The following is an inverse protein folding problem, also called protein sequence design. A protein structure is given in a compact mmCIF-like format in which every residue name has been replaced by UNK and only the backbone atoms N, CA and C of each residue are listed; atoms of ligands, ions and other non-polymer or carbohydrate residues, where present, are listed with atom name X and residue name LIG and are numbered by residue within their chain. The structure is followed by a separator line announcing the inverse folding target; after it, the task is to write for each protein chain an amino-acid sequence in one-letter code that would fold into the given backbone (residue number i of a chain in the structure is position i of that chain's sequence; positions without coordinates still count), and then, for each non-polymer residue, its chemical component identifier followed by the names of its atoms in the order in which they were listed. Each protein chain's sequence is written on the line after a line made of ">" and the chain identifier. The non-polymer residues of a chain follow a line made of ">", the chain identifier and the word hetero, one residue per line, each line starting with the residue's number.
data_IF_188303950875
#
_entry.id   IF_188303950875
#
_cell.length_a   1.000
_cell.length_b   1.000
_cell.length_c   1.000
_cell.angle_alpha   90.00
_cell.angle_beta   90.00
_cell.angle_gamma   90.00
#
_symmetry.space_group_name_H-M   'P 1'
#
loop_
_entity.id
_entity.type
_entity.pdbx_description
1 polymer ?
#
# COMPACT_ATOMS: atom_id res chain seq x y z
N UNK A 1 1.98 17.54 2.02
CA UNK A 1 2.97 16.24 1.51
C UNK A 1 3.86 16.12 2.85
N UNK A 2 4.30 15.00 3.48
CA UNK A 2 6.02 14.89 4.24
C UNK A 2 6.52 13.83 3.20
N UNK A 3 7.43 14.64 2.98
CA UNK A 3 8.55 13.74 2.45
C UNK A 3 9.17 12.41 3.26
N UNK A 4 9.60 11.37 3.20
CA UNK A 4 9.56 10.12 4.39
C UNK A 4 11.21 9.90 3.69
N UNK A 5 11.05 9.58 2.16
CA UNK A 5 12.90 9.06 1.80
C UNK A 5 12.63 9.62 0.47
N UNK A 6 14.11 9.34 0.09
CA UNK A 6 13.90 8.92 -1.74
C UNK A 6 15.06 7.66 -2.19
N UNK A 7 14.48 7.27 -3.17
CA UNK A 7 14.46 5.77 -3.19
C UNK A 7 15.74 5.90 -4.27
N UNK A 8 16.17 4.73 -4.15
CA UNK A 8 17.64 4.27 -5.06
C UNK A 8 17.96 4.52 -6.48
N UNK A 9 16.33 5.06 -6.78
CA UNK A 9 16.37 5.41 -8.18
C UNK A 9 16.40 7.26 -8.37
N UNK A 10 16.51 7.62 -7.47
CA UNK A 10 16.13 9.11 -7.39
C UNK A 10 14.85 9.58 -6.99
N UNK A 11 13.84 8.84 -6.87
CA UNK A 11 12.60 9.12 -6.89
C UNK A 11 12.25 9.57 -5.42
N UNK A 12 11.16 10.44 -5.17
CA UNK A 12 11.30 11.41 -3.97
C UNK A 12 9.39 10.10 -3.29
N UNK A 13 9.77 9.60 -1.99
CA UNK A 13 8.72 8.92 -1.06
C UNK A 13 8.21 9.70 -0.24
N UNK A 14 6.90 10.11 -0.34
CA UNK A 14 6.11 10.77 0.50
C UNK A 14 5.04 10.58 0.77
N UNK A 15 4.26 10.73 1.92
CA UNK A 15 2.96 10.58 2.85
C UNK A 15 2.01 12.14 1.94
N UNK A 16 1.26 11.84 1.34
CA UNK A 16 0.39 12.89 0.75
C UNK A 16 -0.88 13.49 1.54
N UNK A 17 -1.60 14.49 1.97
CA UNK A 17 -2.15 14.56 2.53
C UNK A 17 -3.61 15.55 1.63
N UNK A 18 -4.85 14.97 2.01
CA UNK A 18 -5.68 16.06 1.30
C UNK A 18 -6.30 16.22 2.68
N UNK A 19 -6.37 17.62 2.56
CA UNK A 19 -6.76 18.31 4.08
C UNK A 19 -6.30 17.50 5.14
N UNK A 20 -7.04 17.00 6.25
CA UNK A 20 -6.74 16.21 7.56
C UNK A 20 -6.29 14.67 6.84
N UNK A 21 -6.79 14.10 5.66
CA UNK A 21 -6.78 12.71 5.50
C UNK A 21 -5.41 12.65 4.88
N UNK A 22 -4.90 11.42 5.20
CA UNK A 22 -3.86 11.22 4.33
C UNK A 22 -4.29 10.29 3.54
N UNK A 23 -4.00 10.50 2.10
CA UNK A 23 -4.55 9.75 0.67
C UNK A 23 -3.94 8.82 0.51
N UNK A 24 -3.13 8.17 1.01
CA UNK A 24 -2.19 6.70 1.16
C UNK A 24 -2.88 6.01 1.82
N UNK A 25 -3.39 6.17 2.98
CA UNK A 25 -3.72 5.69 4.01
C UNK A 25 -5.18 5.13 3.17
N UNK A 26 -5.90 6.30 2.80
CA UNK A 26 -7.56 6.06 2.36
C UNK A 26 -7.10 4.86 1.27
N UNK A 27 -6.53 5.20 0.54
CA UNK A 27 -6.38 4.27 -0.68
C UNK A 27 -6.17 2.75 -0.70
N UNK A 28 -5.71 2.33 0.21
CA UNK A 28 -5.30 1.26 1.49
C UNK A 28 -6.71 0.72 1.93
N UNK A 29 -7.48 1.57 2.66
CA UNK A 29 -8.72 1.40 3.30
C UNK A 29 -9.80 0.90 2.20
N UNK A 30 -9.67 1.24 1.51
CA UNK A 30 -10.60 1.45 -0.16
C UNK A 30 -10.03 0.28 -0.83
N UNK A 31 -8.95 -0.50 -0.51
CA UNK A 31 -8.28 -2.08 -0.97
C UNK A 31 -7.94 -1.45 -2.17
N UNK A 32 -7.83 -0.06 -2.90
CA UNK A 32 -6.80 -0.15 -3.67
C UNK A 32 -4.87 -0.10 -3.83
N UNK A 33 -4.66 -0.20 -2.77
CA UNK A 33 -3.23 0.07 -2.74
C UNK A 33 -2.88 -1.69 -1.74
N UNK A 34 -2.18 -2.33 -1.63
CA UNK A 34 -1.42 -2.90 -0.30
C UNK A 34 0.00 -2.49 0.78
N UNK A 35 -0.03 -2.62 1.86
CA UNK A 35 1.19 -1.91 2.84
C UNK A 35 2.04 -2.45 2.02
N UNK A 36 3.34 -2.23 1.94
CA UNK A 36 5.21 -2.52 1.68
C UNK A 36 5.10 -2.67 3.34
N UNK A 37 5.45 -3.76 3.80
CA UNK A 37 5.43 -3.90 5.44
C UNK A 37 7.06 -3.28 5.32
N UNK A 38 8.07 -3.47 4.64
CA UNK A 38 8.95 -3.49 4.32
C UNK A 38 9.76 -2.03 4.20
N UNK A 39 8.36 -1.26 4.29
CA UNK A 39 8.89 0.19 4.51
C UNK A 39 8.15 1.15 5.15
N UNK A 40 6.79 0.65 5.46
CA UNK A 40 6.15 1.33 6.65
C UNK A 40 5.64 0.50 7.37
N UNK A 41 6.11 0.77 8.64
CA UNK A 41 5.98 0.22 10.12
C UNK A 41 4.50 1.00 10.80
N UNK A 42 4.02 1.90 9.87
CA UNK A 42 2.46 2.64 10.91
C UNK A 42 1.88 1.48 11.28
N UNK A 43 1.24 1.06 12.03
CA UNK A 43 0.09 0.50 12.13
C UNK A 43 -1.35 0.85 12.05
N UNK A 44 -1.50 2.25 12.14
CA UNK A 44 -2.64 2.71 11.41
C UNK A 44 -2.85 2.19 9.42
N UNK A 45 -1.77 2.11 8.67
CA UNK A 45 -1.37 1.40 7.29
C UNK A 45 -2.16 -0.35 7.51
N UNK A 46 -1.28 -0.86 8.35
CA UNK A 46 -1.67 -2.72 8.66
C UNK A 46 -3.07 -2.74 8.98
N UNK A 47 -4.12 -1.61 9.99
CA UNK A 47 -5.46 -1.80 10.34
C UNK A 47 -6.10 -1.79 8.78
N UNK A 48 -5.48 -0.37 8.62
CA UNK A 48 -6.15 0.05 6.83
C UNK A 48 -6.67 -1.17 6.27
N UNK A 49 -5.70 -1.93 5.76
CA UNK A 49 -5.41 -3.51 5.13
C UNK A 49 -6.11 -4.32 5.25
N UNK A 50 -5.99 -4.68 6.63
CA UNK A 50 -6.81 -5.42 7.61
C UNK A 50 -8.49 -5.03 7.27
N UNK A 51 -8.72 -4.00 7.47
CA UNK A 51 -10.66 -3.29 7.49
C UNK A 51 -10.59 -4.20 5.82
N UNK A 52 -10.05 -3.54 5.05
CA UNK A 52 -10.47 -3.08 3.65
C UNK A 52 -9.81 -5.44 3.23
N UNK A 53 -9.90 -6.13 3.58
CA UNK A 53 -9.46 -7.64 3.61
C UNK A 53 -10.65 -8.62 3.83
N UNK A 54 -11.06 -8.12 5.19
CA UNK A 54 -12.15 -8.22 5.85
C UNK A 54 -13.32 -8.11 4.96
N UNK A 55 -13.51 -6.86 4.45
CA UNK A 55 -14.52 -5.99 3.53
C UNK A 55 -14.31 -6.32 2.08
N UNK A 56 -13.48 -7.23 1.85
CA UNK A 56 -13.16 -7.73 0.51
C UNK A 56 -13.41 -6.46 -0.08
N UNK A 57 -12.65 -5.27 -0.02
CA UNK A 57 -12.77 -3.98 -0.91
C UNK A 57 -11.91 -4.26 -2.14
N UNK A 58 -12.01 -3.82 -3.48
CA UNK A 58 -11.55 -3.26 -4.30
C UNK A 58 -10.48 -4.82 -4.77
N UNK A 59 -8.69 -4.76 -4.71
CA UNK A 59 -8.05 -5.55 -5.36
C UNK A 59 -8.74 -6.88 -4.08
N UNK A 60 -8.98 -6.51 -3.32
CA UNK A 60 -9.56 -7.85 -2.34
C UNK A 60 -10.66 -8.47 -2.66
N UNK A 61 -11.53 -8.23 -3.81
CA UNK A 61 -12.87 -8.99 -4.12
C UNK A 61 -12.50 -10.32 -4.61
N UNK A 62 -11.12 -10.29 -5.33
CA UNK A 62 -11.12 -11.57 -6.43
C UNK A 62 -9.52 -12.05 -5.36
N UNK A 63 -9.76 -13.26 -5.31
CA UNK A 63 -8.76 -14.21 -5.00
C UNK A 63 -7.51 -13.86 -6.12
N UNK A 64 -6.64 -13.46 -5.80
CA UNK A 64 -5.42 -13.12 -6.94
C UNK A 64 -4.97 -11.93 -7.00
N UNK A 65 -5.66 -10.81 -6.67
CA UNK A 65 -5.92 -9.38 -7.66
C UNK A 65 -4.85 -8.95 -6.49
N UNK A 66 -4.75 -9.11 -5.48
CA UNK A 66 -3.83 -8.89 -4.28
C UNK A 66 -2.35 -9.27 -4.33
N UNK A 67 -2.31 -9.85 -5.26
CA UNK A 67 -0.38 -10.24 -5.33
C UNK A 67 0.70 -9.04 -5.02
N UNK A 68 1.01 -9.20 -4.27
CA UNK A 68 2.58 -8.67 -3.71
C UNK A 68 2.92 -8.38 -5.08
N UNK A 69 3.79 -7.09 -5.66
CA UNK A 69 4.99 -7.16 -6.29
C UNK A 69 5.96 -7.70 -5.98
N UNK A 70 6.28 -8.59 -5.31
CA UNK A 70 7.99 -8.69 -4.68
C UNK A 70 7.31 -10.31 -5.14
N UNK A 71 6.27 -10.63 -4.17
CA UNK A 71 6.66 -12.36 -4.47
C UNK A 71 5.94 -12.65 -6.29
N UNK A 72 4.90 -11.89 -7.21
CA UNK A 72 5.19 -12.10 -8.73
C UNK A 72 6.50 -11.99 -9.07
N UNK A 73 7.08 -11.28 -8.62
CA UNK A 73 8.85 -11.07 -9.25
C UNK A 73 9.20 -12.16 -9.34
N UNK A 74 9.31 -12.57 -7.85
CA UNK A 74 10.02 -13.74 -7.47
C UNK A 74 9.70 -14.78 -8.43
N UNK A 75 8.08 -15.39 -8.51
CA UNK A 75 7.42 -16.16 -9.33
C UNK A 75 7.86 -16.08 -11.34
N UNK A 76 7.51 -14.95 -11.64
CA UNK A 76 8.13 -14.56 -13.37
C UNK A 76 9.46 -13.38 -13.04
N UNK A 77 10.61 -14.71 -13.17
CA UNK A 77 11.98 -13.94 -13.61
C UNK A 77 11.89 -13.94 -14.90
N UNK A 78 12.47 -12.69 -15.54
CA UNK A 78 12.91 -12.06 -16.49
C UNK A 78 13.41 -13.36 -17.40
#
# INVERSE_FOLDING_TARGET
>A
MQVKDQDRYGRTVAQVWVGQRDAGLELVRQGKAIVYQQYNDDPAYHRAQAEAQRARRGIWEKPGDQQDPAAWRKLNPR
#
